data_IF_252724754580
#
_entry.id   IF_252724754580
#
_cell.length_a   1.000
_cell.length_b   1.000
_cell.length_c   1.000
_cell.angle_alpha   90.00
_cell.angle_beta   90.00
_cell.angle_gamma   90.00
#
_symmetry.space_group_name_H-M   'P 1'
#
loop_
_entity.id
_entity.type
_entity.pdbx_description
1 polymer ?
#
# COMPACT_ATOMS: atom_id res chain seq x y z
N UNK A 1 -19.84 8.50 15.94
CA UNK A 1 -18.24 8.13 15.19
C UNK A 1 -18.94 7.32 13.77
N UNK A 2 -18.28 7.30 13.13
CA UNK A 2 -18.12 5.87 12.51
C UNK A 2 -17.26 4.82 12.88
N UNK A 3 -17.93 3.32 12.92
CA UNK A 3 -17.24 2.24 13.69
C UNK A 3 -15.94 1.80 12.33
N UNK A 4 -14.30 1.58 12.60
CA UNK A 4 -13.61 1.34 11.61
C UNK A 4 -14.28 -0.33 11.65
N UNK A 5 -14.34 -0.33 10.00
CA UNK A 5 -14.42 -1.41 9.55
C UNK A 5 -13.05 -2.55 9.35
N UNK A 6 -11.94 -2.04 9.01
CA UNK A 6 -11.35 -2.66 8.11
C UNK A 6 -9.39 -2.44 9.64
N UNK A 7 -8.39 -3.51 9.25
CA UNK A 7 -6.90 -3.28 9.72
C UNK A 7 -6.34 -3.01 8.02
N UNK A 8 -5.72 -1.39 8.92
CA UNK A 8 -4.62 -1.38 7.58
C UNK A 8 -3.27 -1.66 8.35
N UNK A 9 -2.75 -2.91 7.92
CA UNK A 9 -2.01 -3.87 8.63
C UNK A 9 -0.32 -3.55 7.33
N UNK A 10 0.61 -2.95 7.94
CA UNK A 10 2.06 -2.45 7.22
C UNK A 10 2.87 -3.80 8.01
N UNK A 11 3.49 -4.01 7.03
CA UNK A 11 4.61 -5.07 7.35
C UNK A 11 6.15 -3.50 7.25
N UNK A 12 6.76 -3.81 8.75
CA UNK A 12 7.87 -2.92 8.94
C UNK A 12 8.91 -3.87 8.77
N UNK A 13 9.07 -5.19 9.76
CA UNK A 13 9.99 -5.54 9.52
C UNK A 13 10.35 -6.88 8.85
N UNK A 14 11.26 -7.36 8.37
CA UNK A 14 11.56 -8.40 7.86
C UNK A 14 11.21 -9.61 8.68
N UNK A 15 10.91 -10.84 7.42
CA UNK A 15 10.94 -12.19 8.24
C UNK A 15 11.86 -13.19 8.08
N UNK A 16 13.63 -12.61 7.55
CA UNK A 16 14.64 -13.14 7.48
C UNK A 16 14.74 -13.57 8.82
N UNK A 17 15.41 -15.46 8.38
CA UNK A 17 15.78 -16.01 9.52
C UNK A 17 14.65 -16.20 10.85
N UNK A 18 13.40 -16.33 10.50
CA UNK A 18 12.52 -16.60 11.43
C UNK A 18 11.96 -17.97 11.14
N UNK A 19 11.07 -18.73 12.61
CA UNK A 19 10.62 -19.78 12.08
C UNK A 19 9.35 -19.66 11.15
N UNK A 20 9.11 -20.99 10.49
CA UNK A 20 8.23 -20.88 9.21
C UNK A 20 7.11 -20.70 9.24
N UNK A 21 6.47 -20.86 10.67
CA UNK A 21 4.96 -20.53 10.98
C UNK A 21 4.95 -18.99 10.84
N UNK A 22 5.83 -17.82 10.99
CA UNK A 22 5.64 -15.89 11.14
C UNK A 22 5.62 -16.19 9.71
N UNK A 23 6.14 -17.18 8.74
CA UNK A 23 5.84 -16.86 7.32
C UNK A 23 5.39 -17.14 6.78
N UNK A 24 5.05 -17.87 6.76
CA UNK A 24 3.22 -18.71 6.41
C UNK A 24 2.08 -17.57 6.81
N UNK A 25 2.07 -17.14 7.93
CA UNK A 25 1.34 -16.30 8.29
C UNK A 25 1.43 -14.99 7.98
N UNK A 26 2.39 -14.13 7.28
CA UNK A 26 2.67 -12.88 6.55
C UNK A 26 2.30 -13.63 5.57
N UNK A 27 2.78 -14.47 4.78
CA UNK A 27 2.11 -14.86 3.48
C UNK A 27 0.50 -15.11 3.33
N UNK A 28 -0.28 -15.78 4.34
CA UNK A 28 -1.95 -15.67 4.07
C UNK A 28 -2.35 -14.89 4.74
N UNK A 29 -1.48 -13.45 4.81
CA UNK A 29 -2.11 -12.22 5.19
C UNK A 29 -2.01 -11.22 3.93
N UNK A 30 -0.80 -11.57 3.12
CA UNK A 30 -0.75 -11.25 1.72
C UNK A 30 0.20 -10.27 1.79
N UNK A 31 1.37 -10.25 2.92
CA UNK A 31 2.26 -9.81 2.92
C UNK A 31 3.67 -10.48 2.43
N UNK A 32 4.08 -10.29 1.42
CA UNK A 32 4.96 -10.96 0.65
C UNK A 32 6.26 -10.16 0.78
N UNK A 33 6.60 -8.72 1.17
CA UNK A 33 7.77 -7.81 1.27
C UNK A 33 8.06 -6.51 2.14
N UNK A 34 8.57 -6.02 2.89
CA UNK A 34 8.55 -5.26 4.16
C UNK A 34 8.06 -4.02 2.76
N UNK A 35 7.22 -2.86 3.85
CA UNK A 35 7.03 -1.95 3.35
C UNK A 35 5.59 -2.17 2.96
N UNK A 36 4.89 -3.25 2.59
CA UNK A 36 3.65 -3.35 1.96
C UNK A 36 2.73 -3.21 2.89
N UNK A 37 1.83 -2.46 2.62
CA UNK A 37 0.40 -2.55 3.13
C UNK A 37 -0.83 -3.41 2.51
N UNK A 38 -1.60 -3.81 3.51
CA UNK A 38 -2.43 -4.66 2.92
C UNK A 38 -3.74 -4.05 3.98
N UNK A 39 -5.13 -4.17 3.38
CA UNK A 39 -5.96 -4.12 4.12
C UNK A 39 -7.18 -5.38 4.52
N UNK A 40 -7.44 -5.27 5.57
CA UNK A 40 -8.23 -6.70 6.07
C UNK A 40 -9.99 -6.17 6.95
N UNK A 41 -11.06 -6.61 6.57
CA UNK A 41 -12.20 -6.63 7.59
C UNK A 41 -11.84 -6.90 8.66
N UNK A 42 -12.30 -6.39 9.78
CA UNK A 42 -12.34 -6.57 11.06
C UNK A 42 -13.16 -7.71 11.61
N UNK A 43 -12.12 -9.11 11.85
CA UNK A 43 -12.61 -10.35 12.31
C UNK A 43 -12.08 -10.63 12.92
N UNK A 44 -12.41 -11.65 14.12
CA UNK A 44 -11.14 -12.51 15.16
C UNK A 44 -10.01 -13.21 14.46
N UNK A 45 -10.30 -13.83 13.47
CA UNK A 45 -9.58 -14.81 12.67
C UNK A 45 -8.46 -13.73 12.23
N UNK A 46 -8.72 -12.55 11.82
CA UNK A 46 -7.43 -11.53 11.26
C UNK A 46 -6.48 -10.84 12.23
N UNK A 47 -7.54 -10.77 13.66
CA UNK A 47 -6.61 -10.46 14.73
C UNK A 47 -6.22 -11.49 15.50
N UNK A 48 -6.07 -12.63 15.23
CA UNK A 48 -5.03 -13.71 15.90
C UNK A 48 -3.81 -13.83 14.95
N UNK A 49 -4.22 -13.52 13.49
CA UNK A 49 -2.43 -13.80 12.41
C UNK A 49 -1.72 -12.73 13.03
N UNK A 50 -2.79 -11.49 13.16
CA UNK A 50 -1.94 -10.13 12.97
C UNK A 50 -1.06 -10.50 14.30
N UNK A 51 -1.89 -11.03 15.47
CA UNK A 51 -0.95 -10.70 17.12
C UNK A 51 -0.24 -11.89 17.22
N UNK A 52 -0.28 -13.16 16.41
CA UNK A 52 0.84 -13.94 15.63
C UNK A 52 2.05 -13.37 15.74
N UNK A 53 1.98 -12.16 14.45
CA UNK A 53 3.31 -11.52 14.06
C UNK A 53 3.53 -9.88 14.06
N UNK A 54 3.02 -9.71 15.14
CA UNK A 54 3.02 -8.41 15.80
C UNK A 54 3.91 -7.43 15.99
N UNK A 55 4.72 -8.04 16.19
CA UNK A 55 6.51 -7.20 16.10
C UNK A 55 6.93 -6.91 14.85
N UNK A 56 6.27 -7.50 13.63
CA UNK A 56 6.57 -7.46 12.83
C UNK A 56 6.17 -6.42 11.63
N UNK A 57 4.69 -5.86 12.13
CA UNK A 57 3.94 -5.39 11.47
C UNK A 57 3.42 -4.15 12.23
N UNK A 58 2.79 -3.03 11.72
CA UNK A 58 2.15 -1.99 12.02
C UNK A 58 0.96 -1.96 11.72
N UNK A 59 -0.20 -1.76 13.08
CA UNK A 59 -1.74 -2.15 12.16
C UNK A 59 -2.20 -0.42 12.54
N UNK A 60 -2.69 -0.08 11.53
CA UNK A 60 -4.19 1.29 12.02
C UNK A 60 -5.37 0.86 11.58
N UNK A 61 -6.41 1.55 12.45
CA UNK A 61 -7.68 1.46 12.34
C UNK A 61 -8.07 1.85 10.70
N UNK A 62 -8.76 1.64 10.07
CA UNK A 62 -9.41 2.12 9.19
C UNK A 62 -11.19 2.45 8.79
N UNK A 63 -11.53 3.18 8.20
CA UNK A 63 -12.85 3.00 8.05
C UNK A 63 -13.54 2.43 6.83
N UNK A 64 -12.09 2.23 5.48
CA UNK A 64 -12.13 2.25 3.92
C UNK A 64 -11.15 1.06 3.48
N UNK A 65 -11.20 0.61 2.64
CA UNK A 65 -9.93 0.10 2.35
C UNK A 65 -9.56 0.34 1.01
N UNK A 66 -8.25 0.66 0.74
CA UNK A 66 -7.80 1.38 -0.37
C UNK A 66 -7.63 -0.03 -1.49
N UNK A 67 -7.63 0.26 -2.56
CA UNK A 67 -7.13 -0.64 -4.05
C UNK A 67 -5.35 -0.48 -4.30
N UNK A 68 -5.10 -1.39 -4.74
CA UNK A 68 -3.43 -1.09 -4.99
C UNK A 68 -3.24 0.33 -5.98
N UNK A 69 -4.05 0.29 -6.50
CA UNK A 69 -4.25 1.89 -7.58
C UNK A 69 -4.17 2.88 -6.71
N UNK A 70 -5.67 3.18 -6.11
CA UNK A 70 -4.95 4.18 -5.77
C UNK A 70 -4.45 4.35 -4.59
N UNK A 71 -3.84 3.47 -4.06
CA UNK A 71 -2.78 3.68 -2.53
C UNK A 71 -1.03 3.99 -3.74
N UNK A 72 -1.65 3.82 -5.26
CA UNK A 72 -0.34 3.96 -6.05
C UNK A 72 -0.56 5.44 -6.07
N UNK A 73 -1.80 5.65 -6.41
CA UNK A 73 -2.50 7.30 -6.75
C UNK A 73 -1.57 8.43 -5.68
N UNK A 74 -2.57 7.93 -4.18
CA UNK A 74 -1.96 8.62 -2.77
C UNK A 74 -0.50 8.69 -2.98
N UNK A 75 0.40 7.64 -3.33
CA UNK A 75 1.77 7.76 -3.20
C UNK A 75 2.68 8.69 -4.35
N UNK A 76 1.75 9.30 -5.77
CA UNK A 76 2.50 9.76 -6.70
C UNK A 76 2.22 10.97 -5.91
N UNK A 77 3.74 11.20 -6.09
CA UNK A 77 3.78 13.21 -6.14
C UNK A 77 3.57 14.19 -6.98
N UNK A 78 3.60 15.10 -7.04
CA UNK A 78 3.38 16.16 -8.27
C UNK A 78 4.55 16.03 -9.14
N UNK A 79 4.14 16.13 -10.45
CA UNK A 79 5.43 16.01 -11.38
C UNK A 79 5.94 17.60 -11.44
N UNK A 80 5.40 18.22 -11.00
CA UNK A 80 5.90 19.45 -11.06
C UNK A 80 6.38 20.29 -12.54
N UNK A 81 5.42 19.68 -13.40
CA UNK A 81 5.87 20.50 -14.97
C UNK A 81 4.99 19.97 -15.74
N UNK A 82 4.15 20.90 -16.62
CA UNK A 82 3.60 20.52 -17.60
C UNK A 82 3.84 20.42 -18.91
N UNK A 83 3.92 19.45 -19.85
CA UNK A 83 3.92 18.93 -20.84
C UNK A 83 3.03 19.67 -22.16
N UNK A 84 3.76 20.98 -22.60
CA UNK A 84 3.28 21.40 -23.58
C UNK A 84 3.12 21.42 -24.76
N UNK A 85 2.39 20.90 -25.59
CA UNK A 85 2.63 20.43 -27.14
C UNK A 85 3.25 21.02 -27.63
N UNK A 86 4.34 20.84 -28.51
CA UNK A 86 5.24 21.47 -29.73
C UNK A 86 4.34 22.07 -30.60
N UNK A 87 4.80 23.39 -30.53
CA UNK A 87 4.21 24.07 -32.10
C UNK A 87 4.71 23.64 -33.27
N UNK A 88 3.51 22.97 -34.17
CA UNK A 88 3.88 22.66 -35.48
C UNK A 88 4.70 24.24 -35.70
N UNK A 89 5.74 24.33 -36.02
CA UNK A 89 6.24 25.94 -36.51
C UNK A 89 5.64 25.70 -38.20
N UNK A 90 4.91 26.72 -38.88
CA UNK A 90 4.56 27.23 -39.76
C UNK A 90 5.56 28.09 -39.81
N UNK A 91 7.21 27.79 -40.35
CA UNK A 91 8.07 28.87 -41.00
C UNK A 91 7.88 29.13 -42.36
N UNK A 92 7.23 30.39 -42.50
CA UNK A 92 6.43 31.08 -43.39
C UNK A 92 7.85 31.79 -44.16
N UNK A 93 8.51 31.25 -44.69
CA UNK A 93 9.84 32.23 -45.27
C UNK A 93 8.85 33.16 -46.67
N UNK A 94 8.07 34.17 -46.58
CA UNK A 94 8.13 34.98 -47.75
C UNK A 94 9.36 36.20 -47.83
N UNK A 95 9.38 35.81 -49.18
CA UNK A 95 10.43 36.40 -49.97
C UNK A 95 11.66 37.17 -49.35
#
# INVERSE_FOLDING_TARGET
MASPKYFKVTQLRSAIALPQKKKDTLLRLGLHRRHQTVFHRICPQQAGMIATVKELVKVELADEMLTKDEMREQRKSDPGFTIEKAVSGTVSTSN
#
